data_IF_901065368041
#
_entry.id   IF_901065368041
#
_cell.length_a   1.000
_cell.length_b   1.000
_cell.length_c   1.000
_cell.angle_alpha   90.00
_cell.angle_beta   90.00
_cell.angle_gamma   90.00
#
_symmetry.space_group_name_H-M   'P 1'
#
loop_
_entity.id
_entity.type
_entity.pdbx_description
1 polymer ?
#
# COMPACT_ATOMS: atom_id res chain seq x y z
N UNK A 1 -8.50 25.73 -26.84
CA UNK A 1 -8.82 24.62 -27.76
C UNK A 1 -8.88 23.58 -26.06
N UNK A 2 -10.19 23.20 -25.56
CA UNK A 2 -10.18 21.99 -24.89
C UNK A 2 -9.38 20.95 -25.30
N UNK A 3 -8.40 20.18 -23.82
CA UNK A 3 -8.10 18.97 -24.29
C UNK A 3 -9.18 18.09 -24.54
N UNK A 4 -9.43 16.63 -25.52
CA UNK A 4 -9.85 15.77 -25.43
C UNK A 4 -9.41 14.68 -24.15
N UNK A 5 -10.60 14.32 -23.39
CA UNK A 5 -9.94 13.27 -22.33
C UNK A 5 -9.35 12.16 -23.04
N UNK A 6 -8.57 11.70 -22.30
CA UNK A 6 -7.76 10.26 -22.90
C UNK A 6 -9.26 9.02 -22.41
N UNK A 7 -9.36 8.28 -23.31
CA UNK A 7 -9.84 6.99 -23.46
C UNK A 7 -9.08 5.68 -23.11
N UNK A 8 -9.25 5.76 -22.12
CA UNK A 8 -7.69 4.19 -21.68
C UNK A 8 -8.37 2.53 -22.64
N UNK A 9 -7.70 2.32 -22.79
CA UNK A 9 -7.61 1.10 -23.57
C UNK A 9 -8.31 -0.16 -22.89
N UNK A 10 -9.13 -0.79 -23.12
CA UNK A 10 -10.22 -1.83 -22.26
C UNK A 10 -9.19 -3.19 -21.48
N UNK A 11 -8.93 -3.46 -20.54
CA UNK A 11 -8.30 -4.40 -20.13
C UNK A 11 -8.67 -5.88 -20.15
N UNK A 12 -7.99 -6.66 -20.55
CA UNK A 12 -6.28 -6.39 -20.65
C UNK A 12 -5.84 -5.80 -21.88
N UNK A 13 -5.10 -4.80 -21.71
CA UNK A 13 -4.29 -4.22 -23.09
C UNK A 13 -4.15 -5.38 -24.21
N UNK A 14 -4.13 -5.20 -25.31
CA UNK A 14 -3.62 -5.97 -26.31
C UNK A 14 -2.16 -6.49 -26.38
N UNK A 15 -1.40 -7.33 -26.71
CA UNK A 15 0.01 -7.01 -27.21
C UNK A 15 0.53 -7.70 -25.92
N UNK A 16 0.55 -7.82 -24.84
CA UNK A 16 1.21 -8.42 -23.49
C UNK A 16 1.94 -9.51 -23.88
N UNK A 17 2.85 -9.39 -24.35
CA UNK A 17 3.69 -10.87 -24.39
C UNK A 17 4.29 -11.52 -23.12
N UNK A 18 2.76 -12.51 -22.61
CA UNK A 18 3.36 -13.01 -21.36
C UNK A 18 4.02 -14.24 -21.10
N UNK A 19 4.46 -14.73 -22.72
CA UNK A 19 6.12 -15.96 -22.26
C UNK A 19 7.12 -15.37 -21.86
N UNK A 20 7.02 -13.53 -22.06
CA UNK A 20 8.70 -13.28 -21.74
C UNK A 20 8.28 -12.99 -19.94
N UNK A 21 7.02 -12.37 -19.40
CA UNK A 21 6.87 -12.30 -18.29
C UNK A 21 6.86 -13.61 -16.92
N UNK A 22 6.69 -14.98 -17.55
CA UNK A 22 6.65 -16.09 -17.04
C UNK A 22 7.14 -16.18 -15.91
N UNK A 23 8.85 -16.03 -15.92
CA UNK A 23 10.33 -16.04 -15.00
C UNK A 23 9.74 -15.08 -13.80
N UNK A 24 9.37 -13.68 -13.75
CA UNK A 24 9.44 -12.76 -13.05
C UNK A 24 7.79 -13.21 -12.49
N UNK A 25 6.85 -13.38 -13.03
CA UNK A 25 5.32 -13.62 -12.51
C UNK A 25 5.48 -15.23 -11.16
N UNK A 26 6.84 -16.21 -11.93
CA UNK A 26 6.76 -17.24 -11.00
C UNK A 26 7.61 -16.96 -9.70
N UNK A 27 8.68 -15.74 -9.98
CA UNK A 27 9.19 -15.47 -9.00
C UNK A 27 8.95 -14.84 -7.83
N UNK A 28 7.90 -13.74 -8.05
CA UNK A 28 6.82 -13.12 -7.67
C UNK A 28 5.76 -13.90 -6.42
N UNK A 29 5.55 -15.00 -7.36
CA UNK A 29 4.37 -15.92 -6.74
C UNK A 29 4.84 -16.68 -5.84
N UNK A 30 6.59 -17.34 -5.86
CA UNK A 30 7.13 -17.89 -4.89
C UNK A 30 7.31 -17.13 -3.69
N UNK A 31 7.64 -15.67 -3.79
CA UNK A 31 7.97 -15.02 -2.89
C UNK A 31 6.89 -14.85 -2.10
N UNK A 32 5.58 -14.40 -2.44
CA UNK A 32 4.12 -14.77 -1.93
C UNK A 32 3.73 -15.96 -1.42
N UNK A 33 4.04 -17.18 -1.95
CA UNK A 33 4.37 -18.13 -1.40
C UNK A 33 5.03 -18.28 -0.40
N UNK A 34 6.03 -17.76 0.02
CA UNK A 34 7.33 -18.12 1.45
C UNK A 34 6.55 -17.06 2.51
N UNK A 35 6.47 -15.90 2.01
CA UNK A 35 6.18 -15.05 2.92
C UNK A 35 4.58 -16.05 3.43
N UNK A 36 3.21 -16.31 2.52
CA UNK A 36 2.18 -16.63 3.32
C UNK A 36 2.50 -17.99 4.37
N UNK A 37 3.88 -18.91 4.14
CA UNK A 37 4.13 -20.13 4.93
C UNK A 37 4.91 -19.34 6.23
N UNK A 38 5.42 -18.76 6.00
CA UNK A 38 6.11 -17.71 7.01
C UNK A 38 4.86 -17.69 8.55
N UNK A 39 4.14 -16.75 7.72
CA UNK A 39 2.79 -16.33 8.45
C UNK A 39 2.26 -17.48 9.18
N UNK A 40 2.19 -18.56 8.63
CA UNK A 40 1.85 -19.61 9.29
C UNK A 40 2.11 -20.09 10.62
N UNK A 41 3.36 -19.94 10.65
CA UNK A 41 4.24 -20.46 11.76
C UNK A 41 4.24 -19.63 13.05
N UNK A 42 3.71 -18.26 12.65
CA UNK A 42 3.29 -17.21 13.87
C UNK A 42 2.02 -16.82 14.44
N UNK A 43 2.20 -17.47 15.92
CA UNK A 43 1.02 -17.82 17.08
C UNK A 43 -0.41 -17.04 16.55
N UNK A 44 0.44 -15.34 16.03
CA UNK A 44 -0.99 -14.45 16.08
C UNK A 44 -0.46 -13.89 14.63
N UNK A 45 -0.20 -13.92 13.92
CA UNK A 45 0.02 -13.10 12.91
C UNK A 45 -0.60 -11.20 12.81
N UNK A 46 -1.61 -11.18 13.04
CA UNK A 46 -2.02 -10.11 13.12
C UNK A 46 -1.31 -8.57 13.88
N UNK A 47 -0.46 -9.27 15.27
CA UNK A 47 0.02 -8.59 15.77
C UNK A 47 1.03 -7.66 15.13
N UNK A 48 1.88 -8.58 14.04
CA UNK A 48 2.74 -8.13 13.28
C UNK A 48 2.57 -7.18 11.95
N UNK A 49 1.39 -7.78 11.27
CA UNK A 49 0.77 -7.19 10.79
C UNK A 49 0.21 -5.76 10.60
N UNK A 50 -0.64 -6.21 11.95
CA UNK A 50 -1.62 -4.45 11.34
C UNK A 50 -0.60 -3.29 11.58
N UNK A 51 0.52 -3.34 12.32
CA UNK A 51 1.69 -1.54 12.21
C UNK A 51 2.10 -1.78 11.02
N UNK A 52 2.26 -2.80 10.12
CA UNK A 52 2.71 -2.87 8.35
C UNK A 52 1.73 -1.97 7.60
N UNK A 53 0.54 -2.74 7.76
CA UNK A 53 -0.83 -2.80 6.90
C UNK A 53 -0.79 -1.16 7.19
N UNK A 54 -0.75 -0.24 8.16
CA UNK A 54 -0.85 0.62 8.61
C UNK A 54 0.17 2.09 8.37
N UNK A 55 1.57 1.61 8.48
CA UNK A 55 2.72 2.02 7.13
C UNK A 55 2.57 2.09 6.23
N UNK A 56 1.82 0.73 5.42
CA UNK A 56 2.02 0.98 3.93
C UNK A 56 0.48 2.00 3.15
N UNK A 57 -0.43 2.23 4.18
CA UNK A 57 -1.57 2.91 3.99
C UNK A 57 -1.02 4.65 4.01
N UNK A 58 0.02 4.85 5.07
CA UNK A 58 0.32 6.22 5.33
C UNK A 58 1.48 6.26 4.53
N UNK A 59 2.35 5.42 3.69
CA UNK A 59 2.97 5.14 2.56
C UNK A 59 2.25 5.68 1.21
N UNK A 60 1.36 5.07 1.36
CA UNK A 60 0.83 4.98 -0.12
C UNK A 60 -0.18 6.23 -0.40
N UNK A 61 -0.88 6.76 0.81
CA UNK A 61 -1.66 8.10 1.26
C UNK A 61 -0.30 9.71 0.71
N UNK A 62 0.82 9.23 1.05
CA UNK A 62 1.89 10.13 0.85
C UNK A 62 2.09 10.05 -0.84
N UNK A 63 1.96 9.13 -1.60
CA UNK A 63 1.87 9.26 -2.99
C UNK A 63 0.96 10.30 -3.72
N UNK A 64 -0.39 10.15 -2.93
CA UNK A 64 -1.43 11.54 -3.05
C UNK A 64 -1.35 12.66 -2.66
N UNK A 65 -0.16 13.13 -1.85
CA UNK A 65 -0.05 13.86 -1.63
C UNK A 65 -0.15 14.34 -0.21
N UNK A 66 -0.14 13.43 1.26
CA UNK A 66 -0.86 13.42 2.68
C UNK A 66 0.69 13.59 2.90
N UNK A 67 0.72 14.46 4.28
CA UNK A 67 2.00 14.36 5.08
C UNK A 67 1.74 14.35 6.75
N UNK A 68 1.95 12.67 6.61
CA UNK A 68 1.54 12.41 7.35
C UNK A 68 2.75 11.54 7.94
N UNK A 69 2.78 10.90 9.03
CA UNK A 69 3.93 9.72 9.31
C UNK A 69 3.40 9.06 10.29
N UNK A 70 3.85 7.83 10.47
CA UNK A 70 3.04 6.21 10.98
C UNK A 70 3.47 6.88 12.44
N UNK A 71 4.34 7.33 12.72
CA UNK A 71 4.55 7.96 14.71
C UNK A 71 3.62 8.91 14.82
N UNK A 72 3.17 9.94 13.90
CA UNK A 72 2.17 10.79 14.84
C UNK A 72 0.60 10.25 14.35
N UNK A 73 0.46 9.26 13.52
CA UNK A 73 -0.96 8.30 13.79
C UNK A 73 -1.02 7.61 15.02
N UNK A 74 0.36 7.25 15.41
CA UNK A 74 0.20 6.16 16.93
C UNK A 74 0.20 7.40 18.40
N UNK A 75 0.69 8.31 17.57
CA UNK A 75 0.58 8.94 18.94
C UNK A 75 -0.87 9.67 18.82
N UNK A 76 -1.30 10.24 17.90
CA UNK A 76 -3.01 10.48 17.47
C UNK A 76 -3.98 9.10 18.35
N UNK A 77 -3.82 7.73 17.75
CA UNK A 77 -4.70 6.53 18.30
C UNK A 77 -4.17 6.14 19.73
N UNK A 78 -2.83 7.31 20.22
CA UNK A 78 -2.69 7.16 21.83
C UNK A 78 -3.46 8.17 22.60
N UNK A 79 -4.18 8.79 22.02
CA UNK A 79 -5.06 10.06 22.57
C UNK A 79 -4.02 11.13 22.11
N UNK A 80 -3.43 11.75 22.38
CA UNK A 80 -2.49 12.65 21.75
C UNK A 80 -2.67 13.18 21.06
N UNK A 81 -2.80 14.82 20.90
CA UNK A 81 -3.47 15.77 20.10
C UNK A 81 -2.45 15.80 19.23
N UNK A 82 -2.78 16.54 17.81
CA UNK A 82 -1.73 16.57 16.54
C UNK A 82 -1.11 17.89 17.31
N UNK A 83 -0.26 17.65 16.17
CA UNK A 83 0.30 19.48 16.44
C UNK A 83 -0.06 20.57 15.94
N UNK A 84 -1.03 19.99 14.55
CA UNK A 84 -2.02 21.29 13.62
C UNK A 84 -2.99 20.37 13.47
N UNK A 85 -4.00 21.40 12.92
CA UNK A 85 -5.17 21.36 12.55
C UNK A 85 -5.27 20.56 10.96
N UNK A 86 -4.15 21.34 9.60
CA UNK A 86 -3.79 20.57 9.02
C UNK A 86 -2.63 18.52 9.22
N UNK A 87 -2.27 18.88 10.02
CA UNK A 87 -1.90 17.25 10.49
C UNK A 87 -3.36 16.44 10.93
N UNK A 88 -4.13 17.09 11.93
CA UNK A 88 -5.19 16.13 12.13
C UNK A 88 -6.29 15.96 11.06
N UNK A 89 -5.87 16.45 9.81
CA UNK A 89 -6.83 16.29 8.32
C UNK A 89 -5.67 15.16 7.95
N UNK A 90 -4.55 15.40 7.88
CA UNK A 90 -4.00 14.16 7.29
C UNK A 90 -3.61 13.06 7.62
N UNK A 91 -4.13 13.13 9.32
CA UNK A 91 -4.16 11.37 9.72
C UNK A 91 -5.28 11.25 9.61
N UNK A 92 -6.69 11.70 9.60
CA UNK A 92 -7.77 11.18 10.07
C UNK A 92 -8.33 10.41 8.61
#
# INVERSE_FOLDING_TARGET
MKPEPFIPEPLPPSGIDWITHIPLIGAANAALGRFDGLLQSIQNPDLLLAPLITQEAIISSRIEGTQATIRELFLFEAGKPAESDEKRQDIR
#
